data_IF_498711176497
#
_entry.id   IF_498711176497
#
_cell.length_a   1.000
_cell.length_b   1.000
_cell.length_c   1.000
_cell.angle_alpha   90.00
_cell.angle_beta   90.00
_cell.angle_gamma   90.00
#
_symmetry.space_group_name_H-M   'P 1'
#
loop_
_entity.id
_entity.type
_entity.pdbx_description
1 polymer ?
#
# COMPACT_ATOMS: atom_id res chain seq x y z
N UNK A 1 -25.97 1.43 -4.41
CA UNK A 1 -24.92 1.67 -2.81
C UNK A 1 -23.72 1.61 -2.90
N UNK A 2 -23.36 2.78 -2.79
CA UNK A 2 -21.56 3.49 -2.73
C UNK A 2 -21.38 2.51 -1.62
N UNK A 3 -21.11 1.79 -1.46
CA UNK A 3 -19.70 1.02 -0.43
C UNK A 3 -18.98 2.45 0.14
N UNK A 4 -18.96 2.60 1.77
CA UNK A 4 -18.44 3.52 2.46
C UNK A 4 -16.70 3.22 2.59
N UNK A 5 -16.00 3.66 1.22
CA UNK A 5 -14.49 3.76 1.16
C UNK A 5 -13.83 4.40 2.48
N UNK A 6 -13.14 3.95 3.29
CA UNK A 6 -12.51 4.27 3.91
C UNK A 6 -11.36 4.76 3.54
N UNK A 7 -11.32 6.38 3.15
CA UNK A 7 -9.88 6.63 2.77
C UNK A 7 -8.91 6.83 4.13
N UNK A 8 -7.69 6.92 3.92
CA UNK A 8 -6.34 6.64 4.77
C UNK A 8 -4.81 7.14 4.69
N UNK A 9 -4.74 8.10 5.38
CA UNK A 9 -3.54 8.98 4.61
C UNK A 9 -2.55 7.32 4.98
N UNK A 10 -1.35 7.35 3.72
CA UNK A 10 -0.78 6.26 3.49
C UNK A 10 0.60 6.16 4.72
N UNK A 11 1.14 7.72 4.92
CA UNK A 11 2.09 7.69 5.89
C UNK A 11 1.81 7.18 7.64
N UNK A 12 0.35 7.42 7.74
CA UNK A 12 -0.06 6.56 8.82
C UNK A 12 -0.26 5.26 9.17
N UNK A 13 -0.09 4.34 7.98
CA UNK A 13 -0.28 2.78 8.03
C UNK A 13 0.54 2.15 7.25
N UNK A 14 1.17 2.66 6.78
CA UNK A 14 2.36 2.24 5.84
C UNK A 14 3.84 2.81 6.28
N UNK A 15 4.85 1.83 5.97
CA UNK A 15 6.48 2.27 6.25
C UNK A 15 6.92 2.00 4.49
N UNK A 16 7.38 3.01 3.95
CA UNK A 16 8.51 3.08 3.01
C UNK A 16 9.73 3.51 3.70
N UNK A 17 10.83 2.49 2.86
CA UNK A 17 11.64 2.78 3.59
C UNK A 17 12.65 3.80 2.43
N UNK A 18 12.47 3.91 1.69
CA UNK A 18 13.23 4.29 0.36
C UNK A 18 12.36 5.03 -0.73
N UNK A 19 12.56 6.68 -0.97
CA UNK A 19 11.93 6.74 -2.33
C UNK A 19 12.11 5.95 -3.72
N UNK A 20 11.37 5.91 -4.58
CA UNK A 20 11.49 4.31 -5.23
C UNK A 20 11.22 3.24 -4.79
N UNK A 21 10.96 2.70 -3.05
CA UNK A 21 10.54 1.29 -3.29
C UNK A 21 9.21 0.84 -3.97
N UNK A 22 9.47 0.05 -4.36
CA UNK A 22 7.85 -0.36 -4.70
C UNK A 22 7.14 -1.04 -4.35
N UNK A 23 7.76 -1.26 -3.16
CA UNK A 23 6.47 -1.73 -1.44
C UNK A 23 6.75 -0.89 -0.36
N UNK A 24 5.48 -0.85 0.41
CA UNK A 24 5.38 -0.35 1.34
C UNK A 24 5.06 -1.40 2.63
N UNK A 25 5.52 -1.13 3.93
CA UNK A 25 5.14 -2.47 4.95
C UNK A 25 4.24 -1.96 5.87
N UNK A 26 3.29 -2.40 6.59
CA UNK A 26 1.83 -2.03 6.77
C UNK A 26 2.21 -2.25 8.63
N UNK A 27 1.88 -0.87 8.71
CA UNK A 27 1.80 -0.57 10.46
C UNK A 27 0.85 -1.39 11.10
N UNK A 28 -0.18 -1.36 10.81
CA UNK A 28 -1.47 -2.30 11.16
C UNK A 28 -2.22 -3.29 9.92
N UNK A 29 -3.34 -4.16 10.36
CA UNK A 29 -4.03 -4.70 9.11
C UNK A 29 -4.86 -4.37 8.82
N UNK A 30 -4.75 -3.91 7.54
CA UNK A 30 -5.64 -3.27 6.52
C UNK A 30 -7.15 -4.16 5.83
N UNK A 31 -7.99 -3.85 5.39
CA UNK A 31 -9.19 -4.60 5.40
C UNK A 31 -8.66 -4.22 3.68
N UNK A 32 -9.22 -5.53 2.43
CA UNK A 32 -9.62 -5.10 0.99
C UNK A 32 -10.36 -4.20 1.20
N UNK A 33 -10.28 -3.19 -0.26
CA UNK A 33 -10.91 -2.20 -0.31
C UNK A 33 -10.76 -1.11 0.81
N UNK A 34 -8.98 -1.13 0.95
CA UNK A 34 -9.12 0.28 2.12
C UNK A 34 -8.18 1.18 1.46
N UNK A 35 -9.03 2.52 0.97
CA UNK A 35 -8.30 3.56 0.03
C UNK A 35 -6.92 4.04 0.51
N UNK A 36 -5.80 3.89 0.36
CA UNK A 36 -4.44 4.71 1.01
C UNK A 36 -4.49 5.98 0.05
N UNK A 37 -4.26 7.24 0.58
CA UNK A 37 -3.69 8.48 -0.11
C UNK A 37 -3.06 9.06 0.30
N UNK A 38 -1.50 9.78 -0.23
CA UNK A 38 -0.22 10.34 -0.15
C UNK A 38 -0.57 11.67 -1.26
N UNK A 39 -0.58 12.64 -1.24
CA UNK A 39 -1.03 13.96 -1.85
C UNK A 39 -1.91 13.26 -3.34
N UNK A 40 -1.30 13.32 -3.84
CA UNK A 40 -2.14 12.64 -5.76
C UNK A 40 -1.95 11.29 -5.79
N UNK A 41 -1.04 10.99 -5.26
CA UNK A 41 -0.67 9.51 -5.65
C UNK A 41 -2.38 8.70 -4.43
N UNK A 42 -2.86 7.27 -5.05
CA UNK A 42 -3.94 6.46 -4.53
C UNK A 42 -3.86 5.22 -5.04
N UNK A 43 -3.45 4.13 -3.44
CA UNK A 43 -3.82 2.80 -3.67
C UNK A 43 -5.14 2.56 -3.15
N UNK A 44 -5.72 1.49 -3.57
CA UNK A 44 -6.79 1.01 -3.25
C UNK A 44 -5.95 -0.81 -2.82
N UNK A 45 -6.10 -0.97 -1.42
CA UNK A 45 -5.82 -2.74 -1.24
C UNK A 45 -6.33 -3.50 -2.32
N UNK A 46 -5.97 -4.21 -3.05
CA UNK A 46 -6.71 -5.52 -3.19
C UNK A 46 -7.35 -6.60 -2.34
N UNK A 47 -6.74 -7.10 -1.05
CA UNK A 47 -7.27 -7.89 -0.26
C UNK A 47 -7.14 -7.27 1.51
N UNK A 48 -7.07 -8.32 2.51
CA UNK A 48 -6.76 -8.18 3.46
C UNK A 48 -5.46 -8.17 3.92
N UNK A 49 -4.63 -7.13 4.02
CA UNK A 49 -3.35 -7.67 4.42
C UNK A 49 -2.92 -7.00 5.84
N UNK A 50 -2.39 -8.45 6.26
CA UNK A 50 -1.78 -8.30 7.60
C UNK A 50 -0.92 -7.09 8.29
N UNK A 51 -0.95 -6.79 9.59
CA UNK A 51 0.34 -5.64 9.97
C UNK A 51 1.39 -6.33 9.65
N UNK A 52 2.84 -5.75 9.34
CA UNK A 52 3.81 -6.07 9.24
C UNK A 52 4.29 -6.51 7.39
N UNK A 53 3.43 -7.11 6.28
CA UNK A 53 3.30 -7.31 5.76
C UNK A 53 3.64 -6.51 4.37
N UNK A 54 4.00 -6.96 3.44
CA UNK A 54 4.09 -5.65 2.02
C UNK A 54 3.10 -5.75 1.73
N UNK A 55 2.87 -4.09 0.90
CA UNK A 55 2.05 -3.78 -0.35
C UNK A 55 2.45 -2.94 -1.46
N UNK A 56 2.27 -3.39 -2.45
CA UNK A 56 2.90 -3.18 -3.65
C UNK A 56 2.64 -1.41 -3.66
N UNK A 57 3.40 -0.73 -4.00
CA UNK A 57 3.50 0.92 -4.06
C UNK A 57 2.84 1.30 -5.81
N UNK A 58 3.94 0.41 -6.46
CA UNK A 58 3.25 0.71 -8.07
C UNK A 58 2.95 -0.98 -8.27
N UNK A 59 2.59 -0.86 -10.21
CA UNK A 59 2.47 -2.35 -10.81
C UNK A 59 3.87 -2.73 -10.84
N UNK A 60 3.94 -4.24 -10.53
CA UNK A 60 4.87 -4.89 -10.92
C UNK A 60 4.57 -5.88 -11.86
N UNK A 61 5.65 -5.89 -12.65
CA UNK A 61 5.34 -7.20 -13.67
C UNK A 61 5.91 -8.38 -13.59
N UNK A 62 5.34 -9.65 -14.03
CA UNK A 62 5.89 -10.49 -13.88
C UNK A 62 7.54 -10.57 -14.32
N UNK A 63 8.51 -10.75 -13.91
CA UNK A 63 9.75 -11.36 -13.90
C UNK A 63 10.36 -9.63 -13.64
N UNK A 64 9.47 -8.87 -13.16
CA UNK A 64 9.95 -7.11 -12.90
C UNK A 64 10.65 -7.66 -11.15
N UNK A 65 12.43 -6.95 -10.68
CA UNK A 65 13.00 -7.06 -9.62
C UNK A 65 11.33 -6.48 -8.51
N UNK A 66 11.73 -6.66 -7.74
CA UNK A 66 11.02 -5.89 -6.26
C UNK A 66 11.34 -5.28 -5.90
N UNK A 67 12.06 -3.67 -5.79
CA UNK A 67 12.95 -2.96 -4.66
C UNK A 67 12.13 -3.26 -3.84
N UNK A 68 12.72 -3.26 -2.42
CA UNK A 68 12.45 -2.62 -1.20
C UNK A 68 14.48 -2.38 -0.46
N UNK A 69 14.19 -1.39 0.20
CA UNK A 69 15.58 -0.82 0.58
C UNK A 69 16.67 -0.04 -0.73
N UNK A 70 15.88 0.19 -1.58
CA UNK A 70 16.92 0.47 -2.51
C UNK A 70 17.48 -0.24 -3.47
#
# INVERSE_FOLDING_TARGET
MVALMASMEMDSVLLRLREGDHVGVLKRTLKGGTELVHGSEFITTAATIPAGHKIALKSVTNGEPVRKYG
#
